data_IF_519528913666
#
_entry.id   IF_519528913666
#
_cell.length_a   1.000
_cell.length_b   1.000
_cell.length_c   1.000
_cell.angle_alpha   90.00
_cell.angle_beta   90.00
_cell.angle_gamma   90.00
#
_symmetry.space_group_name_H-M   'P 1'
#
loop_
_entity.id
_entity.type
_entity.pdbx_description
1 polymer ?
#
# COMPACT_ATOMS: atom_id res chain seq x y z
N UNK A 1 -13.80 9.44 -26.26
CA UNK A 1 -12.94 8.29 -26.40
C UNK A 1 -14.41 7.34 -26.56
N UNK A 2 -14.44 6.73 -28.24
CA UNK A 2 -15.15 5.75 -28.04
C UNK A 2 -15.01 4.49 -27.51
N UNK A 3 -13.55 4.14 -27.63
CA UNK A 3 -13.45 2.50 -26.68
C UNK A 3 -11.60 2.94 -26.16
N UNK A 4 -11.07 2.03 -25.39
CA UNK A 4 -9.97 2.18 -25.22
C UNK A 4 -9.27 0.82 -25.21
N UNK A 5 -7.67 0.42 -25.11
CA UNK A 5 -7.05 -1.15 -25.55
C UNK A 5 -6.04 -1.10 -26.76
N UNK A 6 -5.63 -2.45 -26.76
CA UNK A 6 -5.03 -1.90 -28.25
C UNK A 6 -5.84 -2.80 -29.11
N UNK A 7 -5.47 -2.40 -30.22
CA UNK A 7 -6.04 -2.58 -31.66
C UNK A 7 -4.26 -3.07 -32.69
N UNK A 8 -4.32 -3.95 -32.68
CA UNK A 8 -2.98 -3.93 -33.52
C UNK A 8 -3.39 -5.43 -34.44
N UNK A 9 -2.81 -5.38 -35.43
CA UNK A 9 -3.00 -6.62 -36.74
C UNK A 9 -1.40 -6.48 -37.55
N UNK A 10 -0.64 -7.63 -37.10
CA UNK A 10 0.59 -8.20 -37.37
C UNK A 10 0.29 -8.76 -38.81
N UNK A 11 1.06 -7.96 -40.11
CA UNK A 11 0.61 -8.63 -41.62
C UNK A 11 1.82 -9.37 -41.95
N UNK A 12 2.18 -10.11 -42.87
CA UNK A 12 3.36 -10.56 -43.50
C UNK A 12 3.56 -10.70 -45.30
N UNK A 13 3.99 -10.32 -45.95
CA UNK A 13 3.95 -10.66 -47.21
C UNK A 13 4.02 -12.38 -47.43
N UNK A 14 3.74 -12.75 -47.98
CA UNK A 14 3.42 -14.00 -48.54
C UNK A 14 4.53 -14.33 -49.93
N UNK A 15 5.11 -15.56 -50.12
CA UNK A 15 5.76 -15.86 -50.89
C UNK A 15 5.06 -15.91 -52.62
N UNK A 16 3.84 -16.63 -52.36
CA UNK A 16 3.25 -16.19 -53.41
C UNK A 16 2.73 -14.96 -53.77
N UNK A 17 3.32 -13.78 -53.16
CA UNK A 17 2.63 -12.20 -53.36
C UNK A 17 1.96 -12.00 -52.46
N UNK A 18 0.89 -10.77 -51.94
CA UNK A 18 0.10 -10.53 -50.84
C UNK A 18 0.24 -10.50 -49.58
N UNK A 19 -0.38 -9.55 -48.96
CA UNK A 19 -0.47 -9.43 -47.44
C UNK A 19 -1.66 -10.04 -46.80
N UNK A 20 -1.02 -11.36 -45.48
CA UNK A 20 -1.81 -12.40 -45.23
C UNK A 20 -1.56 -11.96 -43.23
N UNK A 21 -2.99 -11.54 -42.63
CA UNK A 21 -2.46 -11.76 -41.60
C UNK A 21 -1.90 -12.70 -40.43
N UNK A 22 -1.14 -12.57 -40.09
CA UNK A 22 -0.79 -13.61 -38.76
C UNK A 22 -1.11 -13.61 -37.05
N UNK A 23 -0.92 -12.35 -36.51
CA UNK A 23 -1.56 -12.36 -35.56
C UNK A 23 -2.30 -10.89 -35.89
N UNK A 24 -3.48 -11.04 -34.30
CA UNK A 24 -4.48 -9.81 -34.03
C UNK A 24 -4.41 -10.13 -32.55
N UNK A 25 -4.34 -8.55 -32.00
CA UNK A 25 -4.33 -8.27 -30.91
C UNK A 25 -5.44 -6.72 -30.31
N UNK A 26 -6.91 -7.76 -30.10
CA UNK A 26 -8.01 -6.67 -29.70
C UNK A 26 -8.25 -6.77 -28.11
N UNK A 27 -7.80 -5.52 -27.36
CA UNK A 27 -8.19 -5.41 -26.35
C UNK A 27 -9.05 -4.71 -26.26
N UNK A 28 -9.44 -4.12 -26.99
CA UNK A 28 -10.67 -2.88 -27.22
C UNK A 28 -11.88 -3.01 -26.24
N UNK A 29 -12.25 -2.22 -25.49
CA UNK A 29 -13.21 -2.18 -24.43
C UNK A 29 -13.91 -0.94 -24.35
N UNK A 30 -14.94 -0.37 -24.14
CA UNK A 30 -16.03 0.77 -23.97
C UNK A 30 -16.04 1.42 -22.83
N UNK A 31 -15.92 0.63 -21.65
CA UNK A 31 -15.94 0.67 -20.51
C UNK A 31 -14.66 0.41 -19.54
N UNK A 32 -14.44 0.81 -18.27
CA UNK A 32 -13.23 0.77 -17.74
C UNK A 32 -12.11 1.72 -18.34
N UNK A 33 -12.35 2.74 -19.58
CA UNK A 33 -11.02 3.25 -19.45
C UNK A 33 -10.41 4.05 -19.14
N UNK A 34 -9.69 4.01 -18.86
CA UNK A 34 -8.06 5.21 -18.29
C UNK A 34 -8.64 6.43 -19.25
N UNK A 35 -9.11 7.70 -18.46
CA UNK A 35 -9.12 8.87 -19.19
C UNK A 35 -7.93 9.81 -18.94
N UNK A 36 -7.06 8.66 -17.76
CA UNK A 36 -5.77 9.63 -17.81
C UNK A 36 -4.57 8.90 -17.59
N UNK A 37 -3.67 9.31 -17.94
CA UNK A 37 -2.28 8.35 -17.99
C UNK A 37 -1.88 8.24 -16.70
N UNK A 38 -1.94 6.60 -16.04
CA UNK A 38 -1.69 5.70 -15.27
C UNK A 38 -0.42 6.77 -14.38
N UNK A 39 -0.24 7.79 -13.39
CA UNK A 39 0.36 8.04 -12.55
C UNK A 39 0.32 7.07 -10.98
N UNK A 40 1.11 6.56 -10.78
CA UNK A 40 1.79 5.23 -10.33
C UNK A 40 1.51 5.99 -8.55
N UNK A 41 2.21 7.18 -8.56
CA UNK A 41 2.25 8.08 -7.37
C UNK A 41 0.92 7.97 -6.61
N UNK A 42 0.46 8.91 -7.94
CA UNK A 42 -1.75 8.86 -7.49
C UNK A 42 -2.29 7.43 -6.82
N UNK A 43 -2.16 6.42 -7.29
CA UNK A 43 -2.96 5.45 -7.32
C UNK A 43 -2.18 5.09 -5.78
N UNK A 44 -0.96 5.00 -5.39
CA UNK A 44 -0.38 4.76 -3.93
C UNK A 44 -0.81 5.45 -3.34
N UNK A 45 -1.11 7.07 -3.31
CA UNK A 45 -1.78 7.67 -2.60
C UNK A 45 -3.20 7.39 -2.06
N UNK A 46 -3.87 6.76 -3.05
CA UNK A 46 -5.49 6.68 -3.12
C UNK A 46 -5.14 5.55 -2.47
N UNK A 47 -4.60 4.07 -2.53
CA UNK A 47 -4.39 2.87 -1.86
C UNK A 47 -4.27 3.13 -0.72
N UNK A 48 -3.23 4.00 -0.41
CA UNK A 48 -2.87 3.88 1.14
C UNK A 48 -3.77 5.23 2.04
N UNK A 49 -4.51 5.50 1.11
CA UNK A 49 -5.75 6.76 2.03
C UNK A 49 -6.76 5.54 2.44
N UNK A 50 -7.23 5.05 1.05
CA UNK A 50 -8.55 3.67 1.73
C UNK A 50 -7.94 2.88 2.86
N UNK A 51 -6.36 2.31 2.60
CA UNK A 51 -6.26 1.38 3.95
C UNK A 51 -6.20 1.82 4.86
N UNK A 52 -5.67 3.17 4.98
CA UNK A 52 -5.80 4.00 6.44
C UNK A 52 -7.27 4.02 6.71
N UNK A 53 -8.20 4.71 6.00
CA UNK A 53 -9.84 4.93 6.17
C UNK A 53 -10.66 3.15 6.57
N UNK A 54 -10.17 1.89 5.94
CA UNK A 54 -10.10 0.74 6.12
C UNK A 54 -10.17 0.61 7.57
N UNK A 55 -8.85 0.89 8.30
CA UNK A 55 -8.25 0.72 9.37
C UNK A 55 -9.81 1.34 10.69
N UNK A 56 -9.60 2.40 10.01
CA UNK A 56 -10.85 3.60 10.44
C UNK A 56 -12.22 3.35 10.80
N UNK A 57 -12.73 3.10 10.02
CA UNK A 57 -14.10 2.40 9.82
C UNK A 57 -13.98 0.53 9.89
N UNK A 58 -13.44 0.17 10.33
CA UNK A 58 -13.10 -1.63 10.74
C UNK A 58 -13.29 -2.32 9.79
N UNK A 59 -13.12 -2.26 8.40
CA UNK A 59 -13.18 -2.87 7.15
C UNK A 59 -12.32 -3.65 7.22
N UNK A 60 -12.10 -4.68 8.16
CA UNK A 60 -10.69 -5.81 7.87
C UNK A 60 -10.33 -6.19 6.38
N UNK A 61 -11.67 -6.31 5.61
CA UNK A 61 -11.17 -7.31 4.21
C UNK A 61 -10.57 -6.12 3.07
N UNK A 62 -10.89 -4.65 3.43
CA UNK A 62 -10.19 -3.51 2.58
C UNK A 62 -8.83 -3.83 2.83
N UNK A 63 -8.55 -3.46 4.38
CA UNK A 63 -7.44 -3.29 5.14
C UNK A 63 -6.46 -4.27 4.70
N UNK A 64 -7.08 -6.00 5.17
CA UNK A 64 -5.90 -7.05 4.96
C UNK A 64 -5.72 -7.20 3.23
N UNK A 65 -6.58 -7.13 2.56
CA UNK A 65 -6.91 -7.14 1.29
C UNK A 65 -5.75 -6.16 0.23
N UNK A 66 -5.78 -5.07 1.04
CA UNK A 66 -4.39 -4.04 0.68
C UNK A 66 -3.05 -4.33 0.99
N UNK A 67 -2.92 -5.89 1.57
CA UNK A 67 -1.87 -6.15 1.65
C UNK A 67 -1.06 -7.62 0.59
N UNK A 68 0.20 -7.98 0.14
CA UNK A 68 0.20 -8.78 0.11
C UNK A 68 0.24 -10.43 0.82
N UNK A 69 0.20 -11.68 0.59
CA UNK A 69 -0.09 -12.60 1.25
C UNK A 69 1.51 -12.61 2.44
N UNK A 70 2.62 -12.20 1.89
CA UNK A 70 4.11 -12.26 2.74
C UNK A 70 4.10 -11.23 3.46
N UNK A 71 3.01 -10.05 3.57
CA UNK A 71 3.61 -8.87 4.13
C UNK A 71 3.93 -8.75 5.71
N UNK A 72 4.63 -8.30 6.14
CA UNK A 72 4.81 -7.85 7.28
C UNK A 72 4.75 -6.54 7.69
N UNK A 73 3.98 -6.62 9.15
CA UNK A 73 3.54 -4.81 9.85
C UNK A 73 4.80 -5.01 10.88
N UNK A 74 5.26 -4.18 11.43
CA UNK A 74 5.72 -4.04 12.52
C UNK A 74 5.07 -2.55 13.11
N UNK A 75 4.47 -3.19 14.33
CA UNK A 75 3.65 -1.93 15.25
C UNK A 75 4.63 -1.35 16.20
N UNK A 76 4.31 -0.57 17.37
CA UNK A 76 4.94 0.66 17.92
C UNK A 76 5.46 -0.12 19.21
N UNK A 77 5.26 -1.32 19.36
CA UNK A 77 6.05 -1.81 20.64
C UNK A 77 6.36 -3.09 19.59
N UNK A 78 8.13 -2.92 20.35
CA UNK A 78 9.41 -3.47 19.99
C UNK A 78 8.82 -5.00 19.48
N UNK A 79 7.79 -5.63 20.75
CA UNK A 79 7.75 -7.08 20.13
C UNK A 79 6.77 -7.16 19.02
N UNK A 80 6.33 -6.30 18.27
CA UNK A 80 5.20 -6.28 17.73
C UNK A 80 5.61 -6.19 16.47
N UNK A 81 6.09 -8.18 15.38
CA UNK A 81 6.09 -8.00 14.23
C UNK A 81 5.52 -9.43 13.54
N UNK A 82 4.74 -8.61 13.06
CA UNK A 82 3.45 -9.70 12.64
C UNK A 82 3.02 -10.07 10.77
N UNK A 83 3.36 -11.18 10.65
CA UNK A 83 2.70 -11.54 9.28
C UNK A 83 1.23 -11.31 9.66
N UNK A 84 0.63 -10.86 8.05
CA UNK A 84 -0.23 -10.40 7.61
C UNK A 84 -1.46 -11.48 8.53
N UNK A 85 -1.63 -12.30 8.52
CA UNK A 85 -2.60 -13.34 8.53
C UNK A 85 -2.30 -13.66 10.20
N UNK A 86 -1.42 -13.70 10.56
CA UNK A 86 -1.20 -14.00 12.44
C UNK A 86 -1.85 -12.40 12.31
N UNK A 87 -1.59 -11.28 12.26
CA UNK A 87 -2.11 -10.12 12.94
C UNK A 87 -3.70 -9.91 12.58
N UNK A 88 -4.32 -10.55 11.05
CA UNK A 88 -5.44 -10.58 10.86
C UNK A 88 -6.57 -11.33 11.79
N UNK A 89 -5.74 -12.77 12.19
CA UNK A 89 -6.41 -13.43 13.60
C UNK A 89 -6.24 -12.80 14.96
N UNK A 90 -4.96 -12.26 14.93
CA UNK A 90 -4.85 -11.92 16.77
C UNK A 90 -5.76 -10.29 16.68
N UNK A 91 -5.75 -9.47 15.42
CA UNK A 91 -7.19 -7.88 15.69
C UNK A 91 -8.59 -8.65 15.13
N UNK A 92 -9.10 -9.42 15.01
CA UNK A 92 -9.93 -9.91 14.60
C UNK A 92 -11.24 -8.83 15.84
N UNK A 93 -11.03 -8.92 16.80
CA UNK A 93 -12.04 -8.44 17.98
C UNK A 93 -12.17 -6.72 18.00
N UNK A 94 -10.82 -6.12 17.31
CA UNK A 94 -10.90 -4.64 17.10
C UNK A 94 -11.74 -4.38 15.85
N UNK A 95 -11.82 -5.24 14.86
CA UNK A 95 -12.04 -5.31 13.60
C UNK A 95 -13.63 -4.88 13.82
N UNK A 96 -14.15 -6.33 15.10
CA UNK A 96 -15.66 -5.93 15.38
C UNK A 96 -16.22 -4.54 15.77
N UNK A 97 -15.45 -3.63 15.96
CA UNK A 97 -16.04 -1.88 16.72
C UNK A 97 -15.93 -1.25 15.73
N UNK A 98 -16.28 -0.38 16.15
CA UNK A 98 -16.86 1.20 14.96
C UNK A 98 -15.82 1.47 14.43
N UNK A 99 -14.48 1.34 15.10
CA UNK A 99 -13.20 1.75 14.44
C UNK A 99 -11.84 0.54 15.20
N UNK A 100 -11.29 0.13 14.55
CA UNK A 100 -9.80 -0.12 14.77
C UNK A 100 -8.57 0.64 15.05
N UNK A 101 -8.69 1.94 14.07
CA UNK A 101 -7.01 2.60 13.94
C UNK A 101 -7.42 3.73 13.00
N UNK A 102 -7.49 5.25 13.62
CA UNK A 102 -7.90 6.18 13.28
C UNK A 102 -6.58 7.19 13.10
N UNK A 103 -5.98 6.76 11.96
CA UNK A 103 -4.86 7.47 11.79
C UNK A 103 -4.98 8.84 10.34
N UNK A 104 -4.66 9.84 10.55
CA UNK A 104 -4.79 11.40 9.66
C UNK A 104 -3.37 10.97 8.73
N UNK A 105 -3.39 11.15 7.62
CA UNK A 105 -1.84 11.24 6.62
C UNK A 105 -1.51 12.58 6.78
N UNK A 106 -0.29 13.01 7.06
CA UNK A 106 -0.02 14.20 6.44
C UNK A 106 1.83 14.08 5.50
N UNK A 107 1.96 14.97 4.98
CA UNK A 107 3.54 14.89 4.24
C UNK A 107 3.58 13.65 3.50
N UNK A 108 3.08 12.66 3.11
CA UNK A 108 3.62 11.77 2.31
C UNK A 108 4.13 12.02 1.34
N UNK A 109 5.20 10.92 1.23
CA UNK A 109 5.92 11.29 0.59
C UNK A 109 6.24 9.77 -0.46
N UNK A 110 6.16 10.01 -1.76
CA UNK A 110 6.20 8.03 -2.69
C UNK A 110 7.32 8.17 -3.71
N UNK A 111 8.15 6.92 -3.56
CA UNK A 111 9.16 6.78 -4.49
C UNK A 111 8.93 5.06 -5.01
N UNK A 112 9.63 5.42 -6.56
CA UNK A 112 9.37 4.04 -7.27
C UNK A 112 10.58 4.01 -7.75
N UNK A 113 10.73 2.30 -7.69
CA UNK A 113 12.01 1.18 -8.31
C UNK A 113 12.52 1.94 -9.88
N UNK A 114 12.97 1.84 -10.81
CA UNK A 114 13.10 2.19 -11.70
C UNK A 114 12.66 0.98 -12.61
N UNK A 115 12.37 -0.08 -12.18
CA UNK A 115 11.57 -0.61 -13.33
C UNK A 115 10.18 -0.36 -12.88
N UNK A 116 9.64 0.12 -11.74
CA UNK A 116 8.02 0.56 -11.06
C UNK A 116 7.73 -0.74 -11.12
N UNK A 117 7.86 -1.52 -10.25
CA UNK A 117 7.42 -3.08 -10.07
C UNK A 117 7.63 -2.83 -8.47
N UNK A 118 8.22 -1.74 -7.78
CA UNK A 118 7.96 -1.57 -6.27
C UNK A 118 8.11 -0.05 -5.78
N UNK A 119 7.69 0.49 -4.94
CA UNK A 119 7.59 1.46 -4.21
C UNK A 119 7.65 1.47 -2.65
N UNK A 120 8.61 2.93 -2.35
CA UNK A 120 8.90 3.09 -0.90
C UNK A 120 7.87 4.55 -0.44
N UNK A 121 7.38 4.65 0.59
CA UNK A 121 6.98 5.47 1.42
C UNK A 121 7.39 5.73 2.62
N UNK A 122 6.95 6.96 2.89
CA UNK A 122 7.29 7.65 4.21
C UNK A 122 5.89 8.37 4.78
N UNK A 123 5.17 9.17 5.57
CA UNK A 123 4.04 9.60 5.99
C UNK A 123 4.38 10.00 7.33
N UNK A 124 4.00 11.19 7.32
CA UNK A 124 3.61 11.96 9.20
C UNK A 124 2.04 11.16 9.59
N UNK A 125 1.68 10.57 10.42
CA UNK A 125 -0.01 10.33 11.01
C UNK A 125 -0.49 11.17 11.78
N UNK A 126 -1.34 12.00 11.89
CA UNK A 126 -1.91 12.30 13.53
C UNK A 126 -2.93 11.36 13.80
N UNK A 127 -2.58 11.05 15.26
CA UNK A 127 -3.16 10.03 15.73
C UNK A 127 -2.64 10.22 17.08
N UNK A 128 -4.14 9.42 17.94
CA UNK A 128 -3.89 9.06 19.49
C UNK A 128 -2.98 9.52 20.41
N UNK A 129 -1.63 8.72 19.44
CA UNK A 129 -0.47 8.28 20.87
C UNK A 129 -0.06 9.99 19.86
N UNK A 130 -0.52 10.84 19.18
CA UNK A 130 0.39 12.05 18.83
C UNK A 130 1.24 11.85 17.60
N UNK A 131 2.64 12.25 17.44
CA UNK A 131 2.77 11.93 15.57
C UNK A 131 3.55 10.66 15.85
N UNK A 132 2.94 9.95 14.67
CA UNK A 132 3.79 8.73 14.50
C UNK A 132 4.32 9.18 13.30
N UNK A 133 4.93 8.13 12.62
CA UNK A 133 5.58 7.86 11.09
C UNK A 133 5.69 6.15 10.83
N UNK A 134 4.32 6.24 9.47
CA UNK A 134 4.16 5.61 8.85
C UNK A 134 5.38 5.59 8.30
N UNK A 135 5.90 4.26 7.27
CA UNK A 135 6.90 3.70 6.28
C UNK A 135 6.68 2.12 5.67
N UNK A 136 6.99 2.40 4.41
CA UNK A 136 6.29 0.82 3.71
C UNK A 136 7.03 0.93 2.75
N UNK A 137 6.79 -0.39 1.86
CA UNK A 137 7.18 -0.77 1.23
C UNK A 137 6.01 -1.50 0.16
N UNK A 138 5.90 -0.99 -1.06
CA UNK A 138 4.83 -1.57 -2.17
C UNK A 138 5.56 -2.58 -2.60
N UNK A 139 4.37 -3.35 -3.75
CA UNK A 139 4.68 -4.39 -4.59
C UNK A 139 3.13 -3.99 -5.54
N UNK A 140 3.56 -3.69 -6.68
CA UNK A 140 2.93 -4.07 -8.36
C UNK A 140 2.33 -5.36 -8.40
N UNK A 141 1.06 -5.42 -7.96
CA UNK A 141 0.66 -7.26 -8.49
C UNK A 141 -0.35 -6.84 -9.61
N UNK A 142 -1.25 -7.79 -9.92
CA UNK A 142 -1.81 -7.49 -10.98
C UNK A 142 -3.07 -7.08 -11.03
N UNK A 143 -3.59 -7.29 -9.24
CA UNK A 143 -4.34 -6.52 -8.64
C UNK A 143 -4.65 -5.22 -8.53
N UNK A 144 -3.18 -4.48 -8.70
CA UNK A 144 -2.58 -3.47 -8.43
C UNK A 144 -1.70 -3.06 -7.64
N UNK A 145 -1.59 -1.98 -6.53
CA UNK A 145 -0.43 -1.57 -5.88
C UNK A 145 -1.20 -2.29 -4.34
N UNK A 146 0.37 -2.92 -3.48
CA UNK A 146 -0.12 -3.73 -2.49
C UNK A 146 1.08 -3.30 -1.52
N UNK A 147 0.69 -3.57 0.04
CA UNK A 147 1.23 -3.09 1.26
C UNK A 147 2.35 -4.66 1.39
N UNK A 148 3.75 -4.69 1.10
CA UNK A 148 4.35 -5.73 1.48
C UNK A 148 5.25 -5.77 2.95
N UNK A 149 5.23 -4.21 2.99
CA UNK A 149 6.08 -4.06 4.47
C UNK A 149 5.45 -2.73 5.11
N UNK A 150 4.79 -3.22 6.22
CA UNK A 150 4.97 -1.58 7.02
C UNK A 150 5.49 -1.38 8.00
N UNK A 151 5.75 -0.36 8.60
CA UNK A 151 6.79 0.05 9.78
C UNK A 151 5.87 1.30 10.25
N UNK A 152 5.26 0.97 11.67
CA UNK A 152 4.63 2.32 12.29
C UNK A 152 5.50 2.65 14.04
N UNK A 153 6.19 4.01 13.61
CA UNK A 153 6.97 4.46 14.73
C UNK A 153 6.62 5.19 15.49
N UNK A 154 6.30 5.82 16.77
CA UNK A 154 6.50 6.72 17.49
C UNK A 154 7.08 8.10 17.95
N UNK A 155 7.21 9.12 17.23
CA UNK A 155 7.97 10.02 17.12
C UNK A 155 7.99 10.57 18.70
N UNK A 156 9.36 10.86 18.59
CA UNK A 156 10.21 11.60 20.43
C UNK A 156 10.55 12.54 19.53
N UNK A 157 10.63 14.05 19.93
CA UNK A 157 11.11 15.01 19.80
C UNK A 157 12.77 15.02 20.67
N UNK A 158 13.65 15.78 19.65
CA UNK A 158 15.18 15.52 20.27
C UNK A 158 15.83 15.81 21.42
N UNK A 159 14.49 17.31 22.24
CA UNK A 159 15.12 17.71 23.23
C UNK A 159 14.25 17.23 24.18
N UNK A 160 13.58 15.67 23.83
CA UNK A 160 12.96 15.20 25.25
C UNK A 160 13.54 13.92 25.33
N UNK A 161 14.59 13.16 24.68
CA UNK A 161 14.56 11.87 24.07
C UNK A 161 15.75 11.39 25.47
N UNK A 162 15.89 12.19 26.53
CA UNK A 162 16.56 11.86 28.09
C UNK A 162 15.15 11.68 28.99
N UNK A 163 14.50 11.98 28.71
CA UNK A 163 13.51 11.24 29.76
C UNK A 163 13.03 10.40 28.90
N UNK A 164 12.19 10.42 27.99
CA UNK A 164 11.91 8.97 27.42
C UNK A 164 13.21 7.92 27.57
N UNK A 165 14.17 8.14 27.17
CA UNK A 165 15.17 6.68 27.75
C UNK A 165 14.89 6.40 29.30
N UNK A 166 14.57 7.57 30.23
CA UNK A 166 14.64 6.65 31.82
C UNK A 166 13.48 6.45 31.49
N UNK A 167 12.29 6.47 31.17
CA UNK A 167 10.70 6.01 31.34
C UNK A 167 10.63 4.50 31.02
N UNK A 168 11.45 4.68 29.64
CA UNK A 168 11.68 2.85 28.82
C UNK A 168 12.63 2.14 29.75
N UNK A 169 13.79 2.80 30.69
CA UNK A 169 14.34 1.67 31.33
C UNK A 169 13.57 1.24 32.59
N UNK A 170 12.86 2.21 33.22
CA UNK A 170 12.00 2.14 34.23
C UNK A 170 11.02 0.74 34.10
N UNK A 171 10.28 0.86 33.05
CA UNK A 171 9.00 -0.22 32.40
C UNK A 171 10.04 -1.00 32.02
N UNK A 172 11.01 -1.25 31.52
CA UNK A 172 11.84 -2.64 31.84
C UNK A 172 12.52 -3.39 32.72
N UNK A 173 12.94 -2.61 33.24
CA UNK A 173 13.32 -3.34 34.74
C UNK A 173 12.51 -4.09 36.00
N UNK A 174 10.84 -3.23 35.57
CA UNK A 174 10.03 -3.77 36.44
C UNK A 174 9.16 -5.52 36.09
N UNK A 175 9.11 -5.23 34.79
CA UNK A 175 9.45 -6.70 33.85
C UNK A 175 9.94 -7.84 34.28
#
# INVERSE_FOLDING_TARGET
MSHCGVNAIQLFKSAEGGWKIIHITDTRRREGCRTEPYNDKTAINEMLDAWHHAAAVADEDAFFGSMTADATYLGTDATERWLRDDMKAWSAKYFERESAWAFTPKNRQVYLSADGRMAWFEELLDTWMGACRGSGVLQKTAEGWKIRHYNLAVTVPNEVIKGFIELVKNATEKK
#
